data_IF_918223593027
#
_entry.id   IF_918223593027
#
_cell.length_a   1.000
_cell.length_b   1.000
_cell.length_c   1.000
_cell.angle_alpha   90.00
_cell.angle_beta   90.00
_cell.angle_gamma   90.00
#
_symmetry.space_group_name_H-M   'P 1'
#
loop_
_entity.id
_entity.type
_entity.pdbx_description
1 polymer ?
#
# COMPACT_ATOMS: atom_id res chain seq x y z
N UNK A 1 -2.93 13.37 -12.65
CA UNK A 1 -2.03 14.12 -11.50
C UNK A 1 -3.50 15.32 -10.86
N UNK A 2 -4.55 15.68 -11.71
CA UNK A 2 -5.57 16.69 -11.22
C UNK A 2 -6.21 16.12 -10.32
N UNK A 3 -6.83 14.87 -10.65
CA UNK A 3 -7.72 13.96 -9.81
C UNK A 3 -6.64 13.32 -8.29
N UNK A 4 -5.28 13.18 -7.98
CA UNK A 4 -4.79 13.03 -6.96
C UNK A 4 -4.38 14.34 -6.13
N UNK A 5 -4.38 15.32 -6.76
CA UNK A 5 -4.62 16.89 -5.85
C UNK A 5 -6.10 16.86 -5.54
N UNK A 6 -7.16 16.73 -6.15
CA UNK A 6 -8.20 17.04 -5.61
C UNK A 6 -8.90 16.04 -4.63
N UNK A 7 -8.10 14.95 -4.62
CA UNK A 7 -7.70 14.11 -3.52
C UNK A 7 -7.06 14.14 -2.75
N UNK A 8 -6.14 14.51 -1.96
CA UNK A 8 -4.99 15.02 -1.54
C UNK A 8 -5.67 16.25 -0.89
N UNK A 9 -6.07 17.42 -1.30
CA UNK A 9 -7.18 18.12 -0.55
C UNK A 9 -8.73 18.29 -0.01
N UNK A 10 -9.15 16.91 -0.73
CA UNK A 10 -10.04 16.72 -0.26
C UNK A 10 -10.98 15.89 0.82
N UNK A 11 -9.90 15.59 1.98
CA UNK A 11 -9.98 15.22 3.21
C UNK A 11 -10.10 16.67 4.23
N UNK A 12 -9.90 17.82 3.58
CA UNK A 12 -9.08 18.98 4.14
C UNK A 12 -10.42 19.62 4.10
N UNK A 13 -11.29 19.70 3.29
CA UNK A 13 -12.23 20.75 2.63
C UNK A 13 -13.47 20.03 3.14
N UNK A 14 -13.83 18.96 3.08
CA UNK A 14 -15.03 18.24 3.24
C UNK A 14 -15.64 17.74 4.82
N UNK A 15 -16.45 17.41 4.77
CA UNK A 15 -17.29 17.29 6.02
C UNK A 15 -16.20 16.37 6.92
N UNK A 16 -16.43 15.96 8.16
CA UNK A 16 -15.84 15.28 8.56
C UNK A 16 -16.21 13.45 8.19
N UNK A 17 -17.20 13.05 8.04
CA UNK A 17 -17.84 12.12 7.44
C UNK A 17 -17.20 12.22 6.59
N UNK A 18 -17.35 12.71 5.04
CA UNK A 18 -17.06 12.57 4.12
C UNK A 18 -15.57 12.25 3.93
N UNK A 19 -14.68 13.30 4.87
CA UNK A 19 -13.64 12.52 5.22
C UNK A 19 -12.85 11.67 5.67
N UNK A 20 -13.67 10.76 6.73
CA UNK A 20 -13.36 9.54 7.18
C UNK A 20 -13.79 8.69 5.95
N UNK A 21 -14.75 8.94 5.19
CA UNK A 21 -15.31 7.97 3.98
C UNK A 21 -13.82 7.94 3.00
N UNK A 22 -13.36 9.24 2.78
CA UNK A 22 -12.05 9.20 1.95
C UNK A 22 -10.48 8.19 2.37
N UNK A 23 -10.75 8.66 3.53
CA UNK A 23 -9.58 7.96 4.13
C UNK A 23 -9.38 6.42 4.33
N UNK A 24 -10.55 6.46 4.34
CA UNK A 24 -10.94 4.63 4.81
C UNK A 24 -10.62 4.24 3.44
N UNK A 25 -10.92 4.33 2.22
CA UNK A 25 -11.37 4.03 0.63
C UNK A 25 -9.40 4.14 0.60
N UNK A 26 -8.50 5.77 1.06
CA UNK A 26 -7.38 5.55 0.35
C UNK A 26 -6.68 4.08 1.05
N UNK A 27 -6.83 3.77 2.37
CA UNK A 27 -6.28 2.57 3.15
C UNK A 27 -6.65 1.51 2.48
N UNK A 28 -8.16 1.04 1.78
CA UNK A 28 -8.65 -0.03 1.32
C UNK A 28 -7.49 -0.34 -0.19
N UNK A 29 -7.66 1.40 -0.82
CA UNK A 29 -6.72 0.95 -2.01
C UNK A 29 -5.05 0.44 -2.11
N UNK A 30 -4.86 1.41 -1.11
CA UNK A 30 -3.39 0.85 -0.54
C UNK A 30 -2.96 -0.53 -0.21
N UNK A 31 -4.18 -1.08 0.92
CA UNK A 31 -4.11 -2.13 0.65
C UNK A 31 -4.04 -3.18 -0.28
N UNK A 32 -5.07 -3.01 -1.05
CA UNK A 32 -5.16 -3.45 -2.57
C UNK A 32 -3.91 -3.67 -3.47
N UNK A 33 -3.16 -2.34 -3.43
CA UNK A 33 -1.67 -2.29 -4.03
C UNK A 33 -0.76 -2.95 -3.80
N UNK A 34 -0.90 -3.13 -2.38
CA UNK A 34 0.56 -4.41 -1.97
C UNK A 34 0.21 -5.19 -1.89
N UNK A 35 -1.29 -5.68 -1.95
CA UNK A 35 -1.71 -7.13 -2.19
C UNK A 35 -1.37 -7.80 -3.45
N UNK A 36 -1.42 -6.46 -4.60
CA UNK A 36 -1.29 -7.27 -5.95
C UNK A 36 0.44 -6.82 -6.31
N UNK A 37 0.84 -6.43 -5.35
CA UNK A 37 2.69 -6.42 -5.49
C UNK A 37 3.17 -7.60 -5.54
N UNK A 38 2.33 -8.28 -4.23
CA UNK A 38 2.97 -9.60 -3.28
C UNK A 38 2.29 -10.67 -4.40
N UNK A 39 0.60 -10.32 -5.04
CA UNK A 39 0.27 -11.20 -5.97
C UNK A 39 1.37 -11.53 -7.07
N UNK A 40 1.89 -10.70 -7.88
CA UNK A 40 2.32 -10.49 -8.83
C UNK A 40 3.66 -11.50 -8.91
N UNK A 41 4.25 -11.31 -7.44
CA UNK A 41 5.53 -12.36 -7.15
C UNK A 41 5.09 -14.17 -7.00
N UNK A 42 4.02 -14.04 -6.24
CA UNK A 42 3.95 -15.69 -6.18
C UNK A 42 3.37 -16.59 -7.26
N UNK A 43 2.84 -16.14 -8.75
CA UNK A 43 2.25 -16.18 -9.50
C UNK A 43 3.39 -16.88 -10.07
N UNK A 44 5.01 -16.37 -9.68
CA UNK A 44 6.03 -16.75 -10.70
C UNK A 44 6.53 -18.55 -10.79
N UNK A 45 5.89 -18.82 -12.19
CA UNK A 45 6.35 -20.62 -12.13
C UNK A 45 7.56 -21.19 -11.27
N UNK A 46 8.74 -20.63 -11.32
CA UNK A 46 10.10 -21.28 -10.63
C UNK A 46 10.56 -20.83 -9.32
N UNK A 47 9.24 -20.46 -8.26
CA UNK A 47 10.01 -20.30 -6.97
C UNK A 47 9.70 -21.59 -6.27
N UNK A 48 10.66 -20.98 -5.22
CA UNK A 48 10.48 -22.37 -4.09
C UNK A 48 9.10 -22.47 -3.21
N UNK A 49 8.74 -23.25 -3.13
CA UNK A 49 7.26 -23.62 -2.47
C UNK A 49 7.13 -22.56 -1.49
N UNK A 50 8.29 -22.30 -0.18
CA UNK A 50 8.44 -21.52 0.90
C UNK A 50 7.99 -19.87 0.35
N UNK A 51 8.65 -19.29 -0.75
CA UNK A 51 8.62 -18.26 -1.39
C UNK A 51 7.28 -17.97 -1.96
N UNK A 52 6.38 -19.10 -2.52
CA UNK A 52 5.10 -18.95 -2.64
C UNK A 52 4.67 -18.17 -1.78
N UNK A 53 4.57 -19.57 -0.35
CA UNK A 53 3.76 -19.31 1.00
C UNK A 53 4.05 -17.79 1.66
N UNK A 54 5.18 -17.50 1.27
CA UNK A 54 5.78 -15.82 1.94
C UNK A 54 4.79 -14.64 1.50
N UNK A 55 4.65 -15.25 -0.32
CA UNK A 55 4.19 -13.71 -1.13
C UNK A 55 2.81 -13.90 -1.15
N UNK A 56 1.93 -15.01 -0.78
CA UNK A 56 0.31 -15.30 -0.23
C UNK A 56 0.22 -14.54 1.34
N UNK A 57 1.04 -15.26 2.23
CA UNK A 57 1.03 -14.34 3.55
C UNK A 57 0.80 -13.11 3.13
N UNK A 58 2.10 -12.45 2.78
CA UNK A 58 2.23 -10.83 2.73
C UNK A 58 1.19 -10.60 1.90
N UNK A 59 0.17 -10.97 0.74
CA UNK A 59 -0.98 -10.65 0.34
C UNK A 59 -2.33 -10.63 1.16
N UNK A 60 -2.41 -11.38 2.02
CA UNK A 60 -3.13 -11.24 2.98
C UNK A 60 -3.11 -10.59 3.81
N UNK A 61 -1.83 -10.05 4.57
CA UNK A 61 -1.29 -9.41 5.44
C UNK A 61 -1.68 -7.89 4.76
N UNK A 62 -2.02 -7.89 3.96
CA UNK A 62 -1.98 -6.07 3.41
C UNK A 62 -3.34 -5.86 3.73
N UNK A 63 -4.68 -6.96 3.29
CA UNK A 63 -6.25 -7.00 4.14
C UNK A 63 -6.12 -6.20 5.43
N UNK A 64 -5.40 -6.88 6.23
CA UNK A 64 -5.22 -7.06 7.69
C UNK A 64 -5.03 -5.13 7.96
N UNK A 65 -4.27 -4.36 7.23
CA UNK A 65 -4.43 -2.64 7.24
C UNK A 65 -5.52 -2.38 7.25
N UNK A 66 -6.51 -2.83 6.41
CA UNK A 66 -7.88 -2.61 6.41
C UNK A 66 -8.42 -2.49 7.67
N UNK A 67 -8.71 -3.26 8.39
CA UNK A 67 -9.07 -4.05 9.49
C UNK A 67 -8.29 -3.15 10.50
N UNK A 68 -7.09 -2.67 11.05
CA UNK A 68 -6.10 -2.29 11.70
C UNK A 68 -6.50 -0.74 11.39
N UNK A 69 -6.55 -0.21 10.52
CA UNK A 69 -7.29 0.92 10.40
C UNK A 69 -8.56 1.92 10.83
N UNK A 70 -10.17 0.55 10.84
CA UNK A 70 -11.05 0.81 11.95
C UNK A 70 -10.74 1.19 13.70
N UNK A 71 -9.42 0.71 13.96
CA UNK A 71 -9.44 0.68 15.25
C UNK A 71 -8.70 1.97 15.90
N UNK A 72 -7.43 2.27 14.50
CA UNK A 72 -6.02 3.14 14.70
C UNK A 72 -5.29 3.30 13.28
N UNK A 73 -6.34 4.42 12.70
CA UNK A 73 -5.56 5.38 11.19
C UNK A 73 -3.87 5.27 11.72
N UNK A 74 -2.96 5.49 12.57
CA UNK A 74 -1.56 5.74 12.53
C UNK A 74 -1.33 4.29 12.51
N UNK A 75 -1.70 3.13 13.28
CA UNK A 75 -1.01 1.48 13.29
C UNK A 75 -0.78 1.11 12.08
N UNK A 76 -2.33 1.92 11.11
CA UNK A 76 -2.28 1.10 9.76
C UNK A 76 -1.46 1.60 8.85
N UNK A 77 -0.95 3.16 8.99
CA UNK A 77 0.17 3.44 8.08
C UNK A 77 1.20 2.83 8.77
N UNK A 78 1.51 3.15 9.33
CA UNK A 78 2.76 2.34 10.48
C UNK A 78 3.03 0.58 9.91
N UNK A 79 1.80 -0.42 9.82
CA UNK A 79 1.77 -1.00 9.45
C UNK A 79 2.12 -1.85 8.15
N UNK A 80 1.44 -0.79 6.90
CA UNK A 80 1.78 -0.76 5.53
C UNK A 80 2.89 -0.68 5.37
N UNK A 81 3.88 0.51 5.97
CA UNK A 81 4.97 1.06 5.52
C UNK A 81 5.96 -0.45 5.62
N UNK A 82 5.82 -1.12 6.85
CA UNK A 82 6.84 -2.34 7.43
C UNK A 82 6.07 -3.47 5.75
N UNK A 83 4.92 -2.98 5.74
CA UNK A 83 4.78 -4.13 4.91
C UNK A 83 5.31 -4.38 3.48
N UNK A 84 5.22 -3.07 3.16
CA UNK A 84 5.69 -2.51 1.91
C UNK A 84 7.75 -2.79 1.90
N UNK A 85 8.11 -2.52 3.04
CA UNK A 85 9.67 -2.46 3.15
C UNK A 85 10.45 -3.99 3.53
N UNK A 86 9.34 -5.31 3.95
CA UNK A 86 9.19 -6.27 3.81
C UNK A 86 8.95 -7.21 2.65
N UNK A 87 8.18 -6.58 1.92
CA UNK A 87 7.81 -7.05 0.38
C UNK A 87 9.63 -6.81 -0.72
N UNK A 88 10.06 -5.03 -0.77
CA UNK A 88 11.13 -5.39 -1.21
C UNK A 88 12.04 -5.76 -1.11
N UNK A 89 12.66 -6.39 0.84
CA UNK A 89 13.29 -6.94 0.87
C UNK A 89 12.74 -9.00 0.08
N UNK A 90 11.70 -8.94 0.37
CA UNK A 90 11.29 -10.60 -0.20
C UNK A 90 11.63 -10.15 -1.88
N UNK A 91 11.22 -9.24 -2.36
CA UNK A 91 11.79 -8.50 -4.02
C UNK A 91 13.03 -9.58 -4.33
N UNK A 92 13.91 -8.34 -3.81
CA UNK A 92 15.09 -8.45 -3.95
C UNK A 92 16.16 -10.01 -3.53
N UNK A 93 15.38 -10.64 -2.93
CA UNK A 93 16.00 -12.23 -2.94
C UNK A 93 15.66 -12.97 -4.49
N UNK A 94 14.07 -12.71 -4.98
CA UNK A 94 13.49 -13.26 -5.72
C UNK A 94 14.03 -13.10 -7.16
N UNK A 95 14.06 -11.62 -7.32
CA UNK A 95 14.11 -10.86 -8.80
C UNK A 95 15.57 -11.50 -9.48
N UNK A 96 16.60 -12.31 -9.11
CA UNK A 96 17.79 -12.10 -9.68
C UNK A 96 17.84 -13.12 -10.64
N UNK A 97 16.75 -13.24 -11.28
CA UNK A 97 16.42 -14.68 -12.10
C UNK A 97 15.65 -14.68 -13.88
N UNK A 98 15.53 -13.50 -13.42
CA UNK A 98 14.40 -12.96 -14.93
C UNK A 98 14.52 -12.25 -15.64
N UNK A 99 14.13 -12.28 -17.47
CA UNK A 99 14.37 -11.72 -18.48
C UNK A 99 13.06 -10.21 -18.45
N UNK A 100 11.91 -10.51 -17.42
CA UNK A 100 10.82 -9.58 -17.81
C UNK A 100 11.33 -8.71 -16.72
N UNK A 101 12.45 -8.06 -15.82
CA UNK A 101 12.37 -7.40 -14.92
C UNK A 101 12.59 -5.89 -14.50
N UNK A 102 12.26 -5.45 -16.23
CA UNK A 102 12.21 -4.33 -16.62
C UNK A 102 10.54 -3.57 -16.22
N UNK A 103 9.57 -4.41 -16.66
CA UNK A 103 8.20 -4.44 -16.79
C UNK A 103 7.84 -4.50 -15.13
N UNK A 104 8.61 -5.59 -14.73
CA UNK A 104 7.68 -5.67 -13.07
C UNK A 104 8.63 -4.17 -12.37
N UNK A 105 9.94 -4.10 -12.35
CA UNK A 105 10.76 -2.64 -12.11
C UNK A 105 9.45 -1.85 -11.90
N UNK A 106 9.05 -0.94 -13.33
CA UNK A 106 8.24 -0.01 -13.37
C UNK A 106 7.04 0.27 -12.94
N UNK A 107 6.33 -0.70 -12.95
CA UNK A 107 5.17 -1.08 -12.31
C UNK A 107 5.69 -1.06 -10.42
N UNK A 108 6.60 -1.59 -10.07
CA UNK A 108 6.92 -1.01 -8.73
C UNK A 108 6.95 -0.27 -8.10
N UNK A 109 7.97 0.61 -9.47
CA UNK A 109 8.05 2.30 -9.18
C UNK A 109 6.69 2.69 -8.71
N UNK A 110 5.94 2.76 -10.04
CA UNK A 110 4.62 3.65 -9.71
C UNK A 110 3.77 3.13 -8.38
N UNK A 111 3.64 1.87 -8.50
CA UNK A 111 2.92 1.27 -7.27
C UNK A 111 3.65 2.13 -6.22
N UNK A 112 5.03 2.20 -5.70
CA UNK A 112 5.73 2.80 -4.70
C UNK A 112 5.16 3.91 -4.82
N UNK A 113 5.27 5.09 -5.56
CA UNK A 113 4.53 6.60 -5.44
C UNK A 113 3.37 6.33 -5.40
N UNK A 114 2.34 5.71 -5.57
CA UNK A 114 0.67 5.61 -5.17
C UNK A 114 0.87 5.39 -3.65
N UNK A 115 1.77 4.57 -3.06
CA UNK A 115 1.74 4.16 -1.69
C UNK A 115 2.48 5.16 -0.79
N UNK A 116 3.41 5.54 -1.43
CA UNK A 116 4.35 6.76 -0.49
C UNK A 116 2.90 8.27 -0.58
N UNK A 117 2.69 8.53 -1.71
CA UNK A 117 1.56 9.66 -1.99
C UNK A 117 -0.07 9.18 -0.68
N UNK A 118 -0.43 8.45 -0.91
CA UNK A 118 -1.42 8.19 -0.32
C UNK A 118 -0.99 7.82 1.76
N UNK A 119 -0.18 7.43 1.67
CA UNK A 119 0.60 7.86 3.06
C UNK A 119 0.91 8.65 3.52
N UNK A 120 1.26 9.89 2.94
CA UNK A 120 1.68 11.38 3.06
C UNK A 120 0.41 12.10 3.56
N UNK A 121 -0.77 11.64 2.41
CA UNK A 121 -1.96 12.55 2.54
C UNK A 121 -2.48 11.71 3.70
N UNK A 122 -2.77 10.91 4.39
CA UNK A 122 -3.06 10.36 5.77
C UNK A 122 -2.31 11.02 6.53
N UNK A 123 -1.38 10.58 6.44
CA UNK A 123 -0.44 11.43 7.62
C UNK A 123 -0.39 13.07 7.98
N UNK A 124 -0.50 13.42 7.21
CA UNK A 124 -1.05 14.38 7.11
C UNK A 124 -2.26 15.34 7.68
N UNK A 125 -3.22 14.66 7.29
CA UNK A 125 -4.86 14.09 7.82
C UNK A 125 -4.55 14.14 9.62
N UNK A 126 -3.93 12.83 9.48
CA UNK A 126 -3.59 12.61 11.18
C UNK A 126 -3.17 13.55 12.19
N UNK A 127 -2.34 14.82 11.88
CA UNK A 127 -1.67 15.67 12.41
C UNK A 127 -2.25 17.14 12.19
N UNK A 128 -3.24 16.87 11.56
CA UNK A 128 -4.02 18.05 11.49
C UNK A 128 -5.04 19.02 12.47
N UNK A 129 -4.12 20.16 13.32
CA UNK A 129 -4.73 20.46 14.86
C UNK A 129 -5.98 21.30 14.41
N UNK A 130 -6.40 21.31 13.37
CA UNK A 130 -7.91 21.78 12.59
C UNK A 130 -8.94 20.53 12.66
N UNK A 131 -8.72 19.61 12.39
CA UNK A 131 -9.93 18.15 12.44
C UNK A 131 -10.07 17.45 13.68
N UNK A 132 -8.93 17.44 14.77
CA UNK A 132 -9.38 17.19 16.24
C UNK A 132 -9.67 17.99 17.17
#
# INVERSE_FOLDING_TARGET
>A
MSLFIFLAIAPWILKHELSSFLLRSFNAYLSIVISFIAGSLWWRENLKKDIHLEAIVISMLAFLGILIFEFNQGMAIIFQIILINFLLRFELKVIGEDENILSYIETRKLATYIITILCVIQLAYLFNPYVN
#
